data_IF_031013643353
#
_entry.id   IF_031013643353
#
_cell.length_a   1.000
_cell.length_b   1.000
_cell.length_c   1.000
_cell.angle_alpha   90.00
_cell.angle_beta   90.00
_cell.angle_gamma   90.00
#
_symmetry.space_group_name_H-M   'P 1'
#
loop_
_entity.id
_entity.type
_entity.pdbx_description
1 polymer ?
#
# COMPACT_ATOMS: atom_id res chain seq x y z
N UNK A 1 7.83 19.53 18.27
CA UNK A 1 7.38 17.87 18.67
C UNK A 1 7.51 16.98 17.76
N UNK A 2 8.13 15.86 17.67
CA UNK A 2 9.04 14.86 16.35
C UNK A 2 7.16 14.15 16.23
N UNK A 3 6.97 14.42 14.85
CA UNK A 3 5.24 13.81 14.42
C UNK A 3 5.28 12.14 14.70
N UNK A 4 4.78 11.56 15.18
CA UNK A 4 4.34 10.11 14.88
C UNK A 4 4.32 9.79 13.48
N UNK A 5 5.29 9.20 13.12
CA UNK A 5 4.87 8.01 11.78
C UNK A 5 3.42 7.67 12.02
N UNK A 6 2.74 7.38 10.92
CA UNK A 6 1.79 6.58 10.58
C UNK A 6 2.07 5.54 10.23
N UNK A 7 1.21 3.94 11.01
CA UNK A 7 1.71 2.59 10.41
C UNK A 7 0.46 2.49 9.64
N UNK A 8 0.52 1.94 8.35
CA UNK A 8 -0.49 1.76 7.54
C UNK A 8 0.11 0.44 6.55
N UNK A 9 -1.27 -0.62 6.88
CA UNK A 9 -0.54 -1.60 5.83
C UNK A 9 -2.49 -1.95 4.65
N UNK A 10 -1.68 -2.12 3.50
CA UNK A 10 -2.75 -2.94 2.96
C UNK A 10 -2.59 -4.23 2.73
N UNK A 11 -3.42 -4.99 3.65
CA UNK A 11 -3.59 -6.29 4.57
C UNK A 11 -5.57 -6.77 4.25
N UNK A 12 -5.23 -8.41 3.99
CA UNK A 12 -6.28 -8.86 4.15
C UNK A 12 -5.90 -10.81 4.07
N UNK A 13 -6.87 -11.89 4.37
CA UNK A 13 -6.53 -13.33 4.99
C UNK A 13 -6.68 -13.98 3.47
N UNK A 14 -6.80 -12.98 2.12
CA UNK A 14 -6.84 -13.88 0.86
C UNK A 14 -4.78 -13.40 0.18
N UNK A 15 -4.61 -14.92 -0.19
CA UNK A 15 -3.59 -14.52 -1.21
C UNK A 15 -3.79 -14.02 -2.28
N UNK A 16 -2.62 -13.23 -2.98
CA UNK A 16 -3.18 -12.50 -4.68
C UNK A 16 -3.92 -11.22 -4.28
N UNK A 17 -4.37 -10.56 -3.43
CA UNK A 17 -5.59 -9.81 -3.48
C UNK A 17 -4.63 -8.29 -3.92
N UNK A 18 -3.26 -8.26 -4.08
CA UNK A 18 -2.69 -7.47 -4.10
C UNK A 18 -2.13 -6.06 -3.49
N UNK A 19 -2.17 -6.80 -2.24
CA UNK A 19 -1.07 -6.55 -0.83
C UNK A 19 -0.11 -5.66 -1.28
N UNK A 20 0.75 -6.28 -1.62
CA UNK A 20 2.00 -5.96 -1.92
C UNK A 20 2.53 -4.88 -3.33
N UNK A 21 1.16 -5.03 -3.86
CA UNK A 21 1.08 -3.92 -5.15
C UNK A 21 0.22 -2.82 -5.01
N UNK A 22 -0.23 -2.37 -3.76
CA UNK A 22 -0.78 -1.19 -3.04
C UNK A 22 0.38 -0.70 -2.39
N UNK A 23 1.05 -2.03 -1.40
CA UNK A 23 1.95 -1.03 -0.82
C UNK A 23 3.14 -0.35 -1.19
N UNK A 24 3.50 -1.05 -2.79
CA UNK A 24 4.49 -0.26 -3.68
C UNK A 24 3.94 1.19 -4.27
N UNK A 25 2.99 1.04 -4.86
CA UNK A 25 2.31 1.90 -5.44
C UNK A 25 1.97 3.15 -4.51
N UNK A 26 1.49 2.55 -3.24
CA UNK A 26 1.27 3.61 -2.29
C UNK A 26 2.87 4.52 -1.75
N UNK A 27 3.20 3.38 -1.68
CA UNK A 27 4.86 4.07 -0.89
C UNK A 27 5.43 5.18 -2.00
N UNK A 28 5.66 4.61 -3.47
CA UNK A 28 5.99 5.40 -4.70
C UNK A 28 5.25 6.83 -4.73
N UNK A 29 3.88 6.55 -5.03
CA UNK A 29 3.01 7.57 -4.80
C UNK A 29 3.20 9.05 -3.65
N UNK A 30 3.04 8.64 -2.59
CA UNK A 30 3.28 9.00 -1.45
C UNK A 30 4.73 9.74 -1.27
N UNK A 31 5.88 9.00 -1.54
CA UNK A 31 7.21 9.68 -1.70
C UNK A 31 7.88 10.24 -2.52
N UNK A 32 7.05 9.97 -3.56
CA UNK A 32 8.30 10.39 -5.00
C UNK A 32 7.21 11.07 -6.01
N UNK A 33 5.32 11.46 -5.33
CA UNK A 33 4.79 12.27 -6.09
C UNK A 33 4.41 13.46 -5.20
N UNK A 34 4.26 13.20 -4.38
CA UNK A 34 3.13 13.72 -2.88
C UNK A 34 4.79 14.15 -1.83
N UNK A 35 5.90 13.75 -1.99
CA UNK A 35 6.96 14.25 -1.13
C UNK A 35 7.24 14.45 0.30
N UNK A 36 6.20 13.04 0.85
CA UNK A 36 6.23 12.27 2.31
C UNK A 36 7.49 11.75 2.47
N UNK A 37 7.59 11.66 3.94
CA UNK A 37 8.89 10.35 3.94
C UNK A 37 8.23 8.97 4.50
N UNK A 38 8.28 7.83 3.68
CA UNK A 38 8.24 6.96 3.62
C UNK A 38 8.60 5.86 3.75
N UNK A 39 8.86 4.82 4.70
CA UNK A 39 9.33 3.41 4.93
C UNK A 39 8.47 2.58 4.30
N UNK A 40 8.94 1.01 4.11
CA UNK A 40 8.34 0.02 4.26
C UNK A 40 8.78 -1.19 5.31
N UNK A 41 8.17 -1.87 5.95
CA UNK A 41 8.34 -2.56 6.70
C UNK A 41 7.62 -4.09 5.61
N UNK A 42 8.50 -5.29 5.07
CA UNK A 42 7.93 -5.97 4.44
C UNK A 42 8.22 -7.12 5.43
N UNK A 43 7.04 -7.62 5.93
CA UNK A 43 6.82 -8.87 6.92
C UNK A 43 6.55 -9.79 6.07
N UNK A 44 6.63 -10.40 4.90
CA UNK A 44 6.33 -11.53 4.21
C UNK A 44 7.54 -12.17 4.63
N UNK A 45 8.58 -12.70 5.50
CA UNK A 45 9.26 -13.28 5.31
C UNK A 45 8.85 -15.32 5.32
N UNK A 46 9.87 -15.69 4.10
CA UNK A 46 10.97 -15.22 3.78
C UNK A 46 10.73 -14.94 2.17
N UNK A 47 9.18 -14.65 1.80
CA UNK A 47 9.21 -13.83 0.19
C UNK A 47 9.57 -12.78 0.34
N UNK A 48 9.30 -11.79 1.62
CA UNK A 48 9.54 -10.34 0.72
C UNK A 48 9.40 -9.67 -0.41
N UNK A 49 8.38 -9.66 -0.99
CA UNK A 49 8.56 -9.48 -2.18
C UNK A 49 8.71 -8.07 -2.73
N UNK A 50 8.49 -7.21 -1.64
CA UNK A 50 9.01 -5.55 -1.80
C UNK A 50 9.54 -5.47 -1.77
N UNK A 51 11.17 -5.88 -0.62
CA UNK A 51 12.30 -6.35 -0.84
C UNK A 51 13.04 -6.71 -2.02
N UNK A 52 12.63 -7.75 -2.37
CA UNK A 52 13.50 -8.63 -3.58
C UNK A 52 12.75 -8.00 -4.71
N UNK A 53 11.79 -7.31 -5.09
CA UNK A 53 11.52 -6.10 -6.39
C UNK A 53 12.34 -5.52 -6.55
N UNK A 54 13.08 -4.17 -4.97
CA UNK A 54 14.05 -3.26 -5.04
C UNK A 54 15.79 -4.30 -5.64
N UNK A 55 15.84 -5.70 -4.95
CA UNK A 55 17.07 -5.68 -5.46
C UNK A 55 16.99 -5.81 -6.76
N UNK A 56 15.39 -6.62 -7.29
CA UNK A 56 16.04 -6.45 -8.80
C UNK A 56 15.62 -5.56 -9.85
N UNK A 57 15.08 -4.13 -9.32
CA UNK A 57 15.37 -3.25 -9.72
C UNK A 57 16.35 -2.69 -9.63
N UNK A 58 16.89 -2.20 -8.86
CA UNK A 58 18.91 -2.02 -8.64
C UNK A 58 19.35 -2.76 -9.53
N UNK A 59 19.40 -3.63 -9.64
CA UNK A 59 20.17 -4.51 -10.66
C UNK A 59 19.86 -4.56 -12.08
N UNK A 60 18.69 -3.82 -12.67
CA UNK A 60 18.06 -3.25 -13.42
C UNK A 60 19.11 -2.16 -14.08
N UNK A 61 19.04 -1.32 -12.93
CA UNK A 61 19.58 0.12 -13.44
C UNK A 61 21.13 -0.22 -13.82
N UNK A 62 21.55 -0.63 -12.70
CA UNK A 62 23.39 -1.24 -13.59
C UNK A 62 23.67 -2.02 -14.80
N UNK A 63 22.12 -2.03 -15.40
CA UNK A 63 22.61 -2.57 -16.61
C UNK A 63 21.61 -1.75 -18.20
N UNK A 64 20.91 -0.81 -17.60
CA UNK A 64 19.81 0.07 -18.66
C UNK A 64 19.82 1.42 -17.90
N UNK A 65 20.81 2.20 -19.02
CA UNK A 65 21.17 3.18 -18.87
C UNK A 65 19.92 4.51 -18.83
N UNK A 66 18.98 3.87 -19.57
CA UNK A 66 17.83 4.71 -19.54
C UNK A 66 17.31 4.92 -18.16
N UNK A 67 16.83 3.94 -17.19
CA UNK A 67 16.26 4.04 -16.22
C UNK A 67 17.70 4.25 -15.13
N UNK A 68 18.31 4.13 -15.21
CA UNK A 68 19.58 4.74 -14.25
C UNK A 68 19.82 6.03 -15.00
N UNK A 69 19.46 6.67 -15.78
CA UNK A 69 19.52 8.23 -15.93
C UNK A 69 18.21 8.70 -15.42
N UNK A 70 17.05 7.95 -15.41
CA UNK A 70 15.84 8.16 -15.04
C UNK A 70 15.52 8.29 -13.55
N UNK A 71 16.24 7.34 -13.01
CA UNK A 71 16.54 7.54 -11.82
C UNK A 71 17.53 8.59 -11.04
N UNK A 72 18.55 9.09 -11.57
CA UNK A 72 19.22 10.15 -11.23
C UNK A 72 18.07 11.30 -11.56
N UNK A 73 17.64 11.77 -12.85
CA UNK A 73 17.34 12.63 -13.07
C UNK A 73 15.69 12.67 -11.96
N UNK A 74 14.96 11.95 -11.30
CA UNK A 74 14.29 11.85 -10.64
C UNK A 74 14.41 12.38 -8.80
N UNK A 75 15.61 11.39 -8.88
CA UNK A 75 16.31 11.42 -7.48
C UNK A 75 16.52 13.11 -7.29
N UNK A 76 17.45 13.48 -8.14
CA UNK A 76 17.48 15.05 -8.09
C UNK A 76 16.71 15.92 -7.96
N UNK A 77 15.73 15.97 -8.74
CA UNK A 77 14.26 16.71 -8.86
C UNK A 77 13.68 16.95 -7.45
N UNK A 78 13.72 16.09 -7.13
CA UNK A 78 12.59 15.56 -5.59
C UNK A 78 14.10 16.24 -4.14
N UNK A 79 15.43 16.00 -4.34
CA UNK A 79 16.34 16.01 -3.72
C UNK A 79 15.75 15.22 -2.49
N UNK A 80 15.44 13.87 -2.79
CA UNK A 80 15.50 12.74 -1.70
C UNK A 80 16.19 11.68 -2.49
N UNK A 81 16.15 10.39 -1.54
CA UNK A 81 16.67 9.45 -1.89
C UNK A 81 15.43 8.31 -2.10
N UNK A 82 15.41 7.04 -2.67
CA UNK A 82 14.82 6.12 -2.58
C UNK A 82 14.19 5.52 -0.73
N UNK A 83 12.77 5.24 -0.92
CA UNK A 83 12.78 5.06 0.34
C UNK A 83 13.71 3.98 0.88
N UNK A 84 13.24 3.81 1.68
CA UNK A 84 13.89 2.30 2.63
C UNK A 84 12.77 1.57 2.73
N UNK A 85 13.40 0.17 2.30
CA UNK A 85 12.47 -1.16 2.75
C UNK A 85 13.49 -2.35 3.63
N UNK A 86 12.67 -2.23 4.99
CA UNK A 86 13.12 -3.35 5.87
C UNK A 86 12.39 -5.03 5.33
N UNK A 87 13.01 -6.14 5.29
CA UNK A 87 12.71 -7.45 5.30
C UNK A 87 12.77 -7.67 7.09
N UNK A 88 11.52 -8.52 7.27
CA UNK A 88 11.06 -8.94 8.80
C UNK A 88 10.42 -10.15 8.34
N UNK A 89 10.27 -10.67 9.57
CA UNK A 89 9.36 -11.88 10.43
C UNK A 89 7.79 -11.22 10.58
N UNK A 90 6.77 -10.89 10.62
CA UNK A 90 5.68 -10.76 10.68
C UNK A 90 5.42 -10.70 11.87
N UNK A 91 6.04 -11.33 13.06
CA UNK A 91 6.00 -10.88 14.23
C UNK A 91 6.97 -10.54 14.91
N UNK A 92 7.98 -9.93 14.02
CA UNK A 92 8.85 -8.97 14.21
C UNK A 92 8.82 -7.17 13.84
N UNK A 93 7.60 -7.30 12.78
CA UNK A 93 7.16 -6.20 12.17
C UNK A 93 7.51 -5.24 13.21
N UNK A 94 6.47 -4.92 14.12
CA UNK A 94 6.61 -3.61 14.93
C UNK A 94 8.29 -3.44 15.77
N UNK A 95 8.31 -4.55 16.40
CA UNK A 95 9.74 -4.38 16.67
C UNK A 95 10.88 -3.74 16.20
N UNK A 96 11.34 -4.25 14.38
CA UNK A 96 11.98 -3.96 13.51
C UNK A 96 11.66 -2.19 13.24
N UNK A 97 10.33 -1.82 12.92
CA UNK A 97 9.90 -0.66 12.53
C UNK A 97 10.36 0.20 13.67
N UNK A 98 10.34 -0.16 14.95
CA UNK A 98 10.91 1.01 15.93
C UNK A 98 12.22 1.28 16.02
N UNK A 99 13.29 -0.09 15.61
CA UNK A 99 14.39 -0.18 16.05
C UNK A 99 14.86 1.02 14.59
N UNK A 100 14.33 0.69 13.21
CA UNK A 100 14.51 1.52 12.01
C UNK A 100 14.34 2.63 12.61
N UNK A 101 13.34 3.48 12.94
CA UNK A 101 12.72 4.37 13.23
C UNK A 101 13.55 5.48 14.37
N UNK A 102 14.25 4.24 15.61
CA UNK A 102 15.59 5.00 16.50
C UNK A 102 16.83 5.30 15.59
N UNK A 103 16.41 4.59 14.62
CA UNK A 103 18.25 4.06 14.02
C UNK A 103 18.74 5.41 13.01
N UNK A 104 17.14 6.22 12.52
CA UNK A 104 17.31 7.29 11.28
C UNK A 104 17.35 8.42 12.04
N UNK A 105 18.00 9.60 11.16
CA UNK A 105 18.03 10.69 11.61
C UNK A 105 16.91 11.52 11.17
N UNK A 106 16.57 10.81 9.83
CA UNK A 106 15.64 11.67 9.13
C UNK A 106 13.76 10.94 9.87
N UNK A 107 13.00 12.64 9.85
CA UNK A 107 11.80 11.64 10.51
C UNK A 107 11.10 11.01 9.08
N UNK A 108 10.28 10.31 9.64
CA UNK A 108 9.13 9.52 9.03
C UNK A 108 7.47 10.49 9.05
N UNK A 109 6.78 10.43 8.11
CA UNK A 109 5.60 10.79 7.88
C UNK A 109 4.77 9.23 8.02
N UNK A 110 4.95 8.32 7.20
CA UNK A 110 4.31 7.04 6.82
C UNK A 110 5.20 5.95 7.02
N UNK A 111 4.93 4.97 8.04
CA UNK A 111 5.41 3.41 7.47
C UNK A 111 4.19 2.49 6.82
N UNK A 112 4.58 1.90 6.09
CA UNK A 112 3.90 0.34 5.07
C UNK A 112 4.56 -0.34 5.89
N UNK A 113 3.38 -1.51 6.45
CA UNK A 113 3.78 -3.05 6.66
C UNK A 113 3.00 -3.74 5.21
N UNK A 114 4.01 -4.63 4.86
CA UNK A 114 3.45 -5.59 3.44
C UNK A 114 3.49 -7.03 4.77
N UNK A 115 1.84 -7.26 5.05
CA UNK A 115 1.84 -8.70 5.60
C UNK A 115 1.26 -10.04 4.42
N UNK A 116 2.16 -11.00 4.99
CA UNK A 116 1.51 -11.91 4.62
C UNK A 116 0.16 -12.17 4.52
N UNK A 117 -0.32 -12.65 3.78
CA UNK A 117 -1.86 -13.17 3.21
C UNK A 117 -2.50 -13.89 3.65
N UNK A 118 -1.92 -15.16 5.26
CA UNK A 118 -2.11 -15.68 5.86
C UNK A 118 -3.14 -15.16 6.79
N UNK A 119 -3.54 -14.39 7.75
CA UNK A 119 -3.98 -13.74 8.63
C UNK A 119 -4.27 -14.68 9.58
N UNK A 120 -4.12 -16.08 9.83
CA UNK A 120 -4.49 -16.86 11.03
C UNK A 120 -3.47 -17.03 11.95
N UNK A 121 -2.15 -16.45 11.98
CA UNK A 121 -1.28 -16.35 12.72
C UNK A 121 -1.05 -15.46 13.69
N UNK A 122 -1.06 -15.73 15.10
CA UNK A 122 -1.08 -14.90 15.98
C UNK A 122 0.26 -13.26 15.80
N UNK A 123 1.42 -14.08 15.55
CA UNK A 123 2.29 -12.41 14.56
C UNK A 123 1.81 -11.99 13.63
N UNK A 124 1.21 -12.19 13.00
CA UNK A 124 -0.14 -11.03 11.71
C UNK A 124 -0.69 -10.75 12.40
N UNK A 125 -1.71 -11.45 13.06
CA UNK A 125 -2.90 -10.77 13.76
C UNK A 125 -2.28 -9.37 14.61
N UNK A 126 -1.48 -9.80 15.61
CA UNK A 126 -0.43 -9.10 16.27
C UNK A 126 0.06 -7.46 15.77
N UNK A 127 0.50 -7.86 14.80
CA UNK A 127 0.75 -6.86 13.41
C UNK A 127 0.31 -5.61 13.32
N UNK A 128 -1.22 -6.43 12.80
CA UNK A 128 -2.26 -5.89 12.12
C UNK A 128 -3.04 -4.66 13.18
N UNK A 129 -3.05 -5.15 14.56
CA UNK A 129 -4.03 -4.79 15.40
C UNK A 129 -2.82 -3.50 15.97
N UNK A 130 -1.54 -3.53 15.18
CA UNK A 130 -0.61 -2.46 15.84
C UNK A 130 -0.87 -1.46 14.67
N UNK A 131 -1.09 -1.40 13.81
CA UNK A 131 -1.52 -0.57 12.81
C UNK A 131 -2.16 0.83 12.92
N UNK A 132 -1.86 1.68 12.61
CA UNK A 132 -2.81 2.70 12.75
C UNK A 132 -4.40 3.28 11.95
N UNK A 133 -4.05 2.57 10.76
CA UNK A 133 -4.94 2.24 10.08
C UNK A 133 -4.58 1.28 8.34
N UNK A 134 -5.87 0.10 7.98
CA UNK A 134 -5.98 -0.67 7.50
C UNK A 134 -6.83 -0.60 6.15
N UNK A 135 -5.89 -0.48 5.35
CA UNK A 135 -7.14 -0.99 3.77
C UNK A 135 -7.39 -2.24 3.12
N UNK A 136 -8.03 -2.80 2.96
CA UNK A 136 -8.48 -4.34 2.57
C UNK A 136 -8.70 -4.29 1.32
N UNK A 137 -8.42 -4.61 0.01
CA UNK A 137 -8.50 -5.08 -1.16
C UNK A 137 -9.15 -6.02 -1.27
N UNK A 138 -10.00 -5.81 -1.70
CA UNK A 138 -11.33 -6.87 -1.80
C UNK A 138 -11.73 -7.21 -3.44
N UNK A 139 -11.52 -8.82 -3.84
CA UNK A 139 -12.40 -9.04 -5.31
C UNK A 139 -13.41 -8.90 -5.29
N UNK A 140 -14.08 -8.62 -6.22
CA UNK A 140 -15.81 -8.55 -6.37
C UNK A 140 -16.46 -10.14 -7.41
N UNK A 141 -16.00 -11.02 -5.94
CA UNK A 141 -16.22 -12.82 -5.86
C UNK A 141 -16.59 -12.42 -4.50
N UNK A 142 -17.80 -13.78 -4.64
CA UNK A 142 -18.71 -14.07 -3.32
C UNK A 142 -17.46 -15.01 -2.58
N UNK A 143 -16.71 -15.21 -2.48
CA UNK A 143 -15.76 -16.11 -1.96
C UNK A 143 -14.72 -14.89 -1.34
N UNK A 144 -14.41 -13.98 -2.05
CA UNK A 144 -13.02 -12.95 -1.90
C UNK A 144 -14.37 -12.13 -0.32
N UNK A 145 -15.51 -11.55 -0.93
CA UNK A 145 -16.57 -11.08 0.26
C UNK A 145 -16.12 -11.90 1.56
N UNK A 146 -16.90 -13.14 1.22
CA UNK A 146 -17.09 -13.72 3.00
C UNK A 146 -16.15 -14.09 4.08
N UNK A 147 -14.79 -14.41 2.77
CA UNK A 147 -13.55 -14.59 3.72
C UNK A 147 -12.84 -13.50 4.48
N UNK A 148 -13.19 -11.96 3.21
CA UNK A 148 -12.40 -10.74 4.16
C UNK A 148 -13.67 -10.70 5.10
N UNK A 149 -15.04 -10.51 5.34
CA UNK A 149 -16.00 -9.93 6.17
C UNK A 149 -16.08 -10.34 7.02
N UNK A 150 -14.80 -12.36 7.47
CA UNK A 150 -15.34 -13.13 8.79
C UNK A 150 -14.32 -12.77 9.29
N UNK A 151 -13.35 -12.09 8.74
CA UNK A 151 -12.00 -11.32 8.97
C UNK A 151 -11.99 -10.24 10.15
N UNK A 152 -12.49 -9.20 9.08
CA UNK A 152 -12.75 -7.76 9.27
C UNK A 152 -13.68 -7.47 10.58
N UNK A 153 -15.34 -8.20 10.20
CA UNK A 153 -16.50 -7.75 11.47
C UNK A 153 -15.40 -7.99 12.86
N UNK A 154 -15.20 -9.02 13.14
CA UNK A 154 -14.59 -9.50 14.87
C UNK A 154 -13.68 -8.17 14.75
N UNK A 155 -12.62 -8.01 14.02
CA UNK A 155 -11.69 -7.06 14.36
C UNK A 155 -12.29 -5.40 14.60
N UNK A 156 -13.48 -5.37 14.12
CA UNK A 156 -14.09 -3.84 13.79
C UNK A 156 -14.66 -3.95 15.13
N UNK A 157 -15.50 -5.01 15.84
CA UNK A 157 -16.04 -5.21 16.97
C UNK A 157 -14.86 -5.29 18.41
N UNK A 158 -13.57 -5.53 18.17
CA UNK A 158 -12.62 -5.30 19.01
C UNK A 158 -12.08 -4.22 19.05
N UNK A 159 -11.67 -3.60 17.98
CA UNK A 159 -11.72 -1.72 18.00
C UNK A 159 -13.05 -1.04 18.69
N UNK A 160 -13.88 -1.25 18.73
CA UNK A 160 -15.58 -0.88 19.24
C UNK A 160 -15.13 -0.84 20.65
N UNK A 161 -14.76 -1.95 21.20
CA UNK A 161 -14.82 -2.59 22.20
C UNK A 161 -13.61 -2.07 23.16
N UNK A 162 -12.31 -2.13 22.36
CA UNK A 162 -11.20 -1.68 23.10
C UNK A 162 -10.44 -0.61 23.10
N UNK A 163 -10.78 0.95 23.90
CA UNK A 163 -10.04 1.56 23.77
C UNK A 163 -8.65 1.88 23.39
N UNK A 164 -8.06 1.03 23.99
CA UNK A 164 -6.51 0.85 24.04
C UNK A 164 -5.67 0.28 22.71
N UNK A 165 -6.53 0.15 21.74
CA UNK A 165 -5.75 -0.45 20.16
C UNK A 165 -5.34 0.94 19.33
N UNK A 166 -4.03 0.88 19.01
CA UNK A 166 -3.53 1.68 17.99
C UNK A 166 -3.94 1.39 16.79
N UNK A 167 -5.01 0.30 16.04
CA UNK A 167 -5.76 0.55 15.21
C UNK A 167 -6.73 1.13 14.96
N UNK A 168 -6.93 2.44 14.21
CA UNK A 168 -7.83 3.53 14.38
C UNK A 168 -9.32 2.64 13.18
N UNK A 169 -8.42 2.92 12.48
CA UNK A 169 -10.25 1.97 11.14
C UNK A 169 -9.48 1.22 10.64
N UNK A 170 -10.59 0.47 10.14
CA UNK A 170 -10.41 -0.42 9.04
C UNK A 170 -11.13 -0.09 7.60
N UNK A 171 -10.57 -0.16 6.38
CA UNK A 171 -11.43 0.52 4.95
C UNK A 171 -11.17 -0.39 4.10
N UNK A 172 -12.34 -1.05 3.31
CA UNK A 172 -12.14 -2.16 2.74
C UNK A 172 -12.43 -1.17 1.07
N UNK A 173 -11.77 -1.51 0.13
CA UNK A 173 -12.13 -1.25 -1.41
C UNK A 173 -12.23 -2.19 -2.38
N UNK A 174 -12.77 -1.53 -3.45
CA UNK A 174 -13.18 -2.95 -4.38
C UNK A 174 -11.74 -2.61 -5.50
N UNK A 175 -11.05 -4.34 -5.16
CA UNK A 175 -9.82 -4.38 -6.39
C UNK A 175 -10.34 -5.36 -7.55
N UNK A 176 -9.89 -5.09 -8.76
CA UNK A 176 -10.09 -6.27 -9.77
C UNK A 176 -11.45 -6.05 -10.48
N UNK A 177 -11.85 -5.00 -9.80
CA UNK A 177 -13.29 -5.11 -11.13
C UNK A 177 -13.03 -5.33 -12.15
N UNK A 178 -13.86 -6.12 -13.15
CA UNK A 178 -14.21 -6.31 -14.52
C UNK A 178 -15.29 -5.48 -15.19
N UNK A 179 -15.11 -5.06 -16.01
CA UNK A 179 -16.40 -4.23 -16.50
C UNK A 179 -17.50 -5.36 -16.98
N UNK A 180 -17.69 -6.55 -16.91
CA UNK A 180 -18.75 -7.25 -16.84
C UNK A 180 -19.42 -7.11 -15.60
N UNK A 181 -18.58 -6.92 -14.57
CA UNK A 181 -19.51 -6.58 -13.33
C UNK A 181 -20.50 -6.05 -12.87
N UNK A 182 -21.62 -6.24 -12.71
CA UNK A 182 -22.54 -5.89 -12.55
C UNK A 182 -23.10 -4.57 -11.50
N UNK A 183 -22.96 -3.72 -11.46
CA UNK A 183 -23.12 -2.26 -10.67
C UNK A 183 -23.68 -2.46 -9.59
N UNK A 184 -25.20 -3.16 -9.87
CA UNK A 184 -26.25 -3.79 -8.97
C UNK A 184 -25.52 -4.46 -7.60
N UNK A 185 -24.70 -5.39 -8.31
CA UNK A 185 -23.93 -6.58 -7.68
C UNK A 185 -22.84 -6.02 -6.22
N UNK A 186 -21.87 -4.77 -7.27
CA UNK A 186 -21.28 -3.79 -6.23
C UNK A 186 -22.14 -2.88 -4.94
N UNK A 187 -23.61 -2.24 -5.15
CA UNK A 187 -24.34 -1.48 -4.61
C UNK A 187 -24.82 -2.79 -3.62
N UNK A 188 -25.41 -4.12 -4.10
CA UNK A 188 -25.42 -4.99 -3.08
C UNK A 188 -24.72 -5.26 -1.90
N UNK A 189 -23.13 -5.89 -2.36
CA UNK A 189 -22.61 -5.93 -1.24
C UNK A 189 -22.38 -4.66 -0.56
N UNK A 190 -22.30 -3.63 -0.77
CA UNK A 190 -21.78 -1.95 -0.16
C UNK A 190 -22.93 -1.73 0.74
N UNK A 191 -24.33 -2.31 0.60
CA UNK A 191 -25.29 -2.05 1.44
C UNK A 191 -24.98 -3.49 2.72
N UNK A 192 -24.78 -4.37 2.22
CA UNK A 192 -24.03 -5.44 3.39
C UNK A 192 -22.91 -4.79 4.47
N UNK A 193 -21.96 -4.53 3.92
CA UNK A 193 -21.01 -3.71 4.00
C UNK A 193 -21.09 -2.83 5.09
N UNK A 194 -22.37 -1.84 4.80
CA UNK A 194 -22.94 -0.83 5.95
C UNK A 194 -23.87 -1.09 7.20
N UNK A 195 -24.63 -2.26 6.31
CA UNK A 195 -25.17 -2.94 7.94
C UNK A 195 -24.43 -3.65 8.85
N UNK A 196 -23.53 -4.00 8.21
CA UNK A 196 -22.41 -4.00 9.54
C UNK A 196 -21.25 -3.02 10.02
N UNK A 197 -21.32 -1.82 9.52
CA UNK A 197 -21.14 0.14 10.20
C UNK A 197 -19.70 -0.46 9.64
N UNK A 198 -19.06 -1.55 8.63
CA UNK A 198 -17.91 -1.09 7.87
C UNK A 198 -17.47 -0.05 7.20
N UNK A 199 -16.51 0.15 6.87
CA UNK A 199 -16.03 1.46 5.81
C UNK A 199 -15.33 1.18 4.79
N UNK A 200 -16.28 1.16 3.63
CA UNK A 200 -16.03 0.99 2.01
C UNK A 200 -15.64 1.85 1.29
N UNK A 201 -14.66 2.22 0.84
CA UNK A 201 -13.85 3.74 0.05
C UNK A 201 -15.27 3.70 -1.50
N UNK A 202 -14.60 4.97 -1.80
CA UNK A 202 -15.29 5.07 -2.94
C UNK A 202 -14.87 4.19 -4.56
N UNK A 203 -13.41 4.53 -3.94
CA UNK A 203 -12.59 4.48 -5.04
C UNK A 203 -12.70 2.37 -5.65
N UNK A 204 -13.04 2.41 -6.58
CA UNK A 204 -12.98 0.82 -7.34
C UNK A 204 -11.87 1.09 -8.31
N UNK A 205 -10.79 0.39 -8.19
CA UNK A 205 -10.00 -0.36 -8.83
C UNK A 205 -10.15 -1.14 -10.02
N UNK A 206 -9.76 -1.10 -10.83
CA UNK A 206 -10.56 -1.58 -12.31
C UNK A 206 -9.11 -3.10 -12.45
N UNK A 207 -9.67 -4.21 -12.87
CA UNK A 207 -8.61 -5.40 -13.23
C UNK A 207 -7.89 -4.66 -14.57
N UNK A 208 -6.66 -4.81 -14.46
CA UNK A 208 -5.62 -4.28 -15.55
C UNK A 208 -4.44 -5.17 -15.37
N UNK A 209 -3.68 -5.35 -16.32
CA UNK A 209 -2.20 -5.62 -16.18
C UNK A 209 -1.26 -4.78 -15.87
N UNK A 210 -1.55 -3.43 -16.42
CA UNK A 210 -0.53 -2.28 -15.77
C UNK A 210 -0.19 -2.22 -14.63
N UNK A 211 -1.25 -2.93 -13.41
CA UNK A 211 -0.74 -3.37 -11.92
C UNK A 211 0.33 -4.01 -11.91
N UNK A 212 1.19 -5.24 -12.78
CA UNK A 212 2.02 -6.08 -12.62
C UNK A 212 3.21 -5.18 -13.90
N UNK A 213 2.97 -4.02 -14.11
CA UNK A 213 3.83 -3.43 -15.25
C UNK A 213 5.60 -2.80 -14.49
N UNK A 214 6.45 -3.71 -14.47
CA UNK A 214 8.03 -3.19 -14.26
C UNK A 214 8.53 -2.93 -14.77
N UNK A 215 9.64 -2.35 -14.26
CA UNK A 215 10.45 -2.21 -16.02
C UNK A 215 10.83 -3.28 -16.43
N UNK A 216 11.02 -3.19 -17.71
CA UNK A 216 11.79 -3.91 -18.50
C UNK A 216 13.02 -4.06 -18.56
N UNK A 217 13.40 -5.72 -18.78
CA UNK A 217 14.48 -6.27 -19.29
C UNK A 217 15.29 -5.59 -19.89
N UNK A 218 14.83 -4.75 -21.40
CA UNK A 218 15.55 -4.14 -22.22
C UNK A 218 14.66 -3.22 -22.56
N UNK A 219 15.29 -2.13 -22.99
CA UNK A 219 14.33 -0.73 -23.74
C UNK A 219 13.82 -0.21 -22.24
N UNK A 220 13.22 0.94 -22.62
CA UNK A 220 12.63 1.67 -21.88
C UNK A 220 11.18 2.32 -22.15
N UNK A 221 10.17 1.24 -21.60
CA UNK A 221 8.59 0.71 -21.45
C UNK A 221 8.71 1.62 -20.38
N UNK A 222 7.52 2.50 -20.45
CA UNK A 222 6.40 3.29 -19.10
C UNK A 222 6.50 2.20 -18.22
N UNK A 223 6.76 2.62 -16.86
CA UNK A 223 6.73 1.47 -15.31
C UNK A 223 5.71 2.10 -14.92
N UNK A 224 4.37 1.09 -14.29
CA UNK A 224 3.47 1.40 -13.50
C UNK A 224 3.82 1.11 -11.76
N UNK A 225 4.54 -0.45 -11.78
CA UNK A 225 5.01 -0.86 -10.72
C UNK A 225 6.36 -0.91 -10.39
N UNK A 226 6.75 0.07 -9.49
CA UNK A 226 7.90 0.34 -9.10
C UNK A 226 8.55 0.64 -7.67
N UNK A 227 9.47 0.26 -6.65
CA UNK A 227 10.03 0.99 -5.68
C UNK A 227 10.96 1.98 -5.73
N UNK A 228 11.52 2.26 -6.92
CA UNK A 228 12.38 3.32 -7.30
C UNK A 228 11.65 4.65 -8.03
N UNK A 229 10.63 4.31 -8.87
CA UNK A 229 10.09 5.46 -10.08
C UNK A 229 8.54 5.60 -9.19
N UNK A 230 7.47 6.42 -9.20
CA UNK A 230 6.13 6.85 -9.25
C UNK A 230 5.39 5.69 -10.54
N UNK A 231 4.44 5.72 -10.35
CA UNK A 231 3.84 5.21 -11.63
C UNK A 231 3.75 6.18 -12.83
N UNK A 232 4.03 5.59 -14.39
CA UNK A 232 4.09 6.27 -15.32
C UNK A 232 2.43 7.29 -15.62
N UNK A 233 2.69 8.75 -16.02
CA UNK A 233 1.54 9.73 -15.62
C UNK A 233 0.41 8.77 -16.67
N UNK A 234 1.22 8.09 -18.06
CA UNK A 234 0.03 8.05 -19.19
C UNK A 234 -0.63 6.76 -18.48
N UNK A 235 0.02 5.41 -17.57
CA UNK A 235 -0.48 4.33 -16.83
C UNK A 235 -1.66 4.62 -15.87
N UNK A 236 -0.84 5.57 -15.52
CA UNK A 236 -1.87 6.21 -14.39
C UNK A 236 -3.60 6.50 -14.72
N UNK A 237 -3.65 7.15 -15.92
CA UNK A 237 -4.94 7.58 -16.29
C UNK A 237 -5.82 5.96 -16.59
N UNK A 238 -7.12 6.07 -15.63
CA UNK A 238 -7.92 4.97 -15.75
C UNK A 238 -7.82 3.83 -15.02
N UNK A 239 -6.41 3.99 -14.09
CA UNK A 239 -6.54 2.79 -13.10
C UNK A 239 -6.55 3.13 -11.83
N UNK A 240 -7.27 4.55 -11.76
CA UNK A 240 -8.04 4.96 -10.51
C UNK A 240 -6.75 4.79 -9.12
N UNK A 241 -5.67 4.51 -9.55
CA UNK A 241 -5.05 4.36 -8.32
C UNK A 241 -4.61 6.12 -7.55
N UNK A 242 -4.52 6.78 -8.75
CA UNK A 242 -4.46 8.66 -8.01
C UNK A 242 -5.84 8.46 -6.82
N UNK A 243 -7.07 8.22 -7.11
CA UNK A 243 -8.23 8.22 -6.45
C UNK A 243 -7.83 8.23 -5.54
N UNK A 244 -7.49 6.65 -5.32
CA UNK A 244 -7.17 5.54 -3.96
C UNK A 244 -6.52 6.16 -3.08
N UNK A 245 -5.16 6.52 -3.60
CA UNK A 245 -4.42 7.47 -2.83
C UNK A 245 -4.88 8.45 -2.31
N UNK A 246 -5.53 9.61 -2.84
CA UNK A 246 -6.36 11.01 -2.59
C UNK A 246 -7.32 10.51 -1.42
N UNK A 247 -7.95 9.83 -1.63
CA UNK A 247 -9.17 8.84 -0.28
C UNK A 247 -8.28 8.42 0.99
N UNK A 248 -7.21 7.49 0.35
CA UNK A 248 -6.03 7.20 1.75
C UNK A 248 -5.64 8.61 2.17
N UNK A 249 -5.04 9.20 1.67
CA UNK A 249 -4.57 10.74 2.30
C UNK A 249 -5.68 11.62 3.33
N UNK A 250 -6.71 11.66 2.54
CA UNK A 250 -7.94 12.14 2.96
C UNK A 250 -8.29 11.34 4.58
N UNK A 251 -8.14 10.22 4.30
CA UNK A 251 -8.76 9.39 5.68
C UNK A 251 -7.83 9.00 6.99
N UNK A 252 -6.56 9.05 6.71
CA UNK A 252 -4.99 9.01 7.31
C UNK A 252 -5.22 10.91 8.16
N UNK A 253 -5.33 12.04 7.26
CA UNK A 253 -5.07 13.05 8.06
C UNK A 253 -3.44 13.52 7.23
N UNK A 254 -3.44 13.20 5.83
CA UNK A 254 -1.85 13.36 5.12
C UNK A 254 -2.24 14.82 4.22
N UNK A 255 -2.60 15.79 4.96
CA UNK A 255 -2.96 17.06 4.30
C UNK A 255 -1.75 18.14 3.93
N UNK A 256 -0.61 17.76 3.02
CA UNK A 256 0.34 18.68 2.42
C UNK A 256 -0.29 19.26 1.06
N UNK A 257 -0.38 20.22 0.96
CA UNK A 257 -0.81 20.91 0.04
C UNK A 257 0.09 20.77 -1.10
N UNK A 258 -0.26 19.46 -2.40
CA UNK A 258 0.37 19.26 -3.39
C UNK A 258 0.68 20.67 -4.37
N UNK A 259 1.14 21.20 -3.45
CA UNK A 259 1.64 22.83 -4.79
C UNK A 259 3.35 22.69 -4.70
N UNK A 260 3.40 21.62 -5.23
CA UNK A 260 4.92 21.66 -6.07
C UNK A 260 4.92 20.50 -7.34
N UNK A 261 4.38 21.01 -8.70
CA UNK A 261 4.94 20.39 -9.93
C UNK A 261 4.07 20.75 -11.31
N UNK A 262 3.44 22.02 -11.03
CA UNK A 262 2.28 22.92 -12.09
C UNK A 262 3.24 24.15 -12.28
N UNK A 263 4.13 23.61 -12.56
CA UNK A 263 4.61 24.82 -13.91
C UNK A 263 5.81 24.32 -15.12
#
# INVERSE_FOLDING_TARGET
>A
MKQKPLFIAFSTQKGGAGKSTFTALASSLLHYAHGYNVAVIDCDYPQCSIYEMRKREIRQLENNLYYQAKAVTLLEAIDKQTYPIVCARPEEGISKANEFLASESMEYDVVFFDLPGTINNEGVVSTFLNMDYVFVPMSPSRMSMESTLSFIIPVTELIASHKQLSLKSVHLFWNRVDSRVRKEWLEHYAKIIGDFKLSLLDTVIPQSARYDKEQSVSGNDAVFLSTIFPPDKQLVRGSNIDFLIEEVKQIVGLNRNDHAGEQ
#
